data_IF_326004816304
#
_entry.id   IF_326004816304
#
_cell.length_a   1.000
_cell.length_b   1.000
_cell.length_c   1.000
_cell.angle_alpha   90.00
_cell.angle_beta   90.00
_cell.angle_gamma   90.00
#
_symmetry.space_group_name_H-M   'P 1'
#
loop_
_entity.id
_entity.type
_entity.pdbx_description
1 polymer ?
#
# COMPACT_ATOMS: atom_id res chain seq x y z
N UNK A 1 -1.57 -3.51 31.55
CA UNK A 1 -1.82 -4.76 30.96
C UNK A 1 -2.33 -4.44 29.20
N UNK A 2 -1.65 -5.23 28.54
CA UNK A 2 -1.68 -5.21 27.19
C UNK A 2 -2.89 -5.86 26.81
N UNK A 3 -3.71 -5.18 26.25
CA UNK A 3 -5.45 -5.47 25.55
C UNK A 3 -4.74 -5.63 23.76
N UNK A 4 -5.12 -6.79 23.46
CA UNK A 4 -5.45 -7.52 22.17
C UNK A 4 -6.93 -6.51 21.90
N UNK A 5 -6.87 -5.45 20.78
CA UNK A 5 -8.15 -5.25 19.59
C UNK A 5 -8.09 -6.49 18.73
N UNK A 6 -9.50 -7.05 18.94
CA UNK A 6 -9.45 -7.57 18.06
C UNK A 6 -10.81 -7.14 17.20
N UNK A 7 -11.14 -7.63 16.18
CA UNK A 7 -12.13 -7.58 14.86
C UNK A 7 -13.63 -7.78 15.61
N UNK A 8 -14.73 -6.82 15.85
CA UNK A 8 -15.64 -7.52 16.31
C UNK A 8 -16.77 -7.75 14.90
N UNK A 9 -17.24 -8.74 15.94
CA UNK A 9 -18.67 -9.22 14.99
C UNK A 9 -19.66 -8.20 15.13
N UNK A 10 -19.85 -7.13 14.11
CA UNK A 10 -20.88 -6.56 13.86
C UNK A 10 -22.14 -6.92 13.33
N UNK A 11 -22.01 -8.31 13.32
CA UNK A 11 -23.66 -8.65 12.26
C UNK A 11 -23.62 -9.90 12.62
N UNK A 12 -24.98 -11.40 12.87
CA UNK A 12 -24.87 -12.32 13.57
C UNK A 12 -23.99 -13.12 12.18
N UNK A 13 -23.93 -12.49 11.05
CA UNK A 13 -23.53 -13.26 9.80
C UNK A 13 -22.14 -12.56 9.13
N UNK A 14 -21.73 -11.77 9.90
CA UNK A 14 -20.26 -11.02 9.52
C UNK A 14 -19.75 -12.57 9.69
N UNK A 15 -18.55 -12.44 8.57
CA UNK A 15 -17.14 -13.58 8.41
C UNK A 15 -15.98 -12.79 8.65
N UNK A 16 -16.11 -11.37 8.21
CA UNK A 16 -14.91 -10.62 7.70
C UNK A 16 -15.42 -9.26 7.48
N UNK A 17 -14.40 -8.09 7.97
CA UNK A 17 -14.50 -6.90 8.11
C UNK A 17 -13.62 -6.76 7.36
N UNK A 18 -13.82 -5.67 6.43
CA UNK A 18 -12.28 -4.45 5.95
C UNK A 18 -12.21 -3.09 6.48
N UNK A 19 -10.72 -2.74 7.28
CA UNK A 19 -10.73 -2.18 7.32
C UNK A 19 -10.81 -0.86 6.00
N UNK A 20 -11.50 0.14 6.73
CA UNK A 20 -11.47 1.79 5.89
C UNK A 20 -10.52 2.20 5.76
N UNK A 21 -10.39 2.97 7.26
CA UNK A 21 -9.50 3.83 7.94
C UNK A 21 -8.99 4.02 8.94
N UNK A 22 -7.87 4.32 10.04
CA UNK A 22 -7.36 4.14 11.04
C UNK A 22 -7.43 5.44 11.68
N UNK A 23 -8.06 6.11 12.39
CA UNK A 23 -8.14 6.89 13.31
C UNK A 23 -7.07 7.76 14.09
N UNK A 24 -6.63 6.38 14.90
CA UNK A 24 -5.90 6.56 15.70
C UNK A 24 -4.13 5.92 14.82
N UNK A 25 -2.81 6.12 15.27
CA UNK A 25 -1.52 5.70 14.81
C UNK A 25 -0.61 4.81 15.95
N UNK A 26 -0.32 4.68 15.61
CA UNK A 26 0.87 3.78 16.58
C UNK A 26 1.62 4.54 17.31
N UNK A 27 1.85 4.54 18.58
CA UNK A 27 2.04 5.22 19.67
C UNK A 27 0.93 6.35 19.97
N UNK A 28 -0.05 6.43 19.84
CA UNK A 28 -0.92 7.24 19.61
C UNK A 28 -1.94 7.19 21.11
N UNK A 29 -2.21 7.76 21.90
CA UNK A 29 -3.28 7.60 22.76
C UNK A 29 -4.84 7.42 22.44
N UNK A 30 -5.15 6.05 23.32
CA UNK A 30 -6.61 6.05 22.93
C UNK A 30 -7.36 6.20 24.12
N UNK A 31 -8.74 6.38 24.25
CA UNK A 31 -9.21 6.16 25.31
C UNK A 31 -10.44 5.17 25.08
N UNK A 32 -10.91 4.18 26.35
CA UNK A 32 -12.40 3.35 26.36
C UNK A 32 -13.22 4.18 25.75
N UNK A 33 -13.98 3.84 24.87
CA UNK A 33 -15.17 4.93 23.87
C UNK A 33 -14.58 5.86 23.24
N UNK A 34 -13.31 5.49 22.57
CA UNK A 34 -13.07 6.56 21.81
C UNK A 34 -12.87 5.93 20.08
N UNK A 35 -13.54 6.46 19.50
CA UNK A 35 -13.52 5.98 17.93
C UNK A 35 -12.11 5.44 17.24
N UNK A 36 -11.68 4.25 17.20
CA UNK A 36 -10.29 3.68 16.87
C UNK A 36 -10.04 3.56 15.17
N UNK A 37 -10.77 2.74 14.39
CA UNK A 37 -10.61 2.60 13.65
C UNK A 37 -12.26 2.37 12.59
N UNK A 38 -12.35 3.03 11.28
CA UNK A 38 -13.48 2.75 10.29
C UNK A 38 -13.28 1.35 9.62
N UNK A 39 -14.51 0.55 10.25
CA UNK A 39 -14.60 -0.83 9.30
C UNK A 39 -15.60 -0.95 8.63
N UNK A 40 -15.82 -1.22 7.42
CA UNK A 40 -16.90 -1.59 6.40
C UNK A 40 -17.05 -2.98 5.92
N UNK A 41 -17.91 -2.97 6.02
CA UNK A 41 -18.98 -4.49 5.48
C UNK A 41 -19.16 -4.49 4.62
N UNK A 42 -19.85 -5.72 4.07
CA UNK A 42 -20.62 -5.50 2.96
C UNK A 42 -21.86 -4.68 2.79
N UNK A 43 -22.79 -4.23 3.74
CA UNK A 43 -23.36 -3.40 3.86
C UNK A 43 -23.34 -1.94 4.50
N UNK A 44 -22.80 -2.01 5.45
CA UNK A 44 -22.52 -0.86 6.38
C UNK A 44 -21.50 -0.67 6.77
N UNK A 45 -20.50 0.97 6.63
CA UNK A 45 -19.65 1.10 7.55
C UNK A 45 -19.97 1.48 8.95
N UNK A 46 -19.81 1.27 9.60
CA UNK A 46 -19.22 1.23 11.24
C UNK A 46 -17.61 1.75 12.16
N UNK A 47 -17.90 2.84 12.68
CA UNK A 47 -16.77 2.88 13.82
C UNK A 47 -16.67 2.06 15.12
N UNK A 48 -15.47 1.13 14.76
CA UNK A 48 -15.02 0.82 16.14
C UNK A 48 -14.18 1.50 17.07
N UNK A 49 -15.19 1.42 18.44
CA UNK A 49 -14.59 2.08 19.34
C UNK A 49 -13.84 1.02 20.12
N UNK A 50 -12.51 1.94 21.26
CA UNK A 50 -11.82 1.24 21.52
C UNK A 50 -11.97 0.28 23.18
N UNK A 51 -11.90 -0.58 22.96
CA UNK A 51 -12.50 -1.81 24.45
C UNK A 51 -11.92 -1.12 26.08
N UNK A 52 -10.21 -0.29 25.47
CA UNK A 52 -9.41 -0.38 26.54
C UNK A 52 -9.04 1.34 26.22
N UNK A 53 -8.56 1.47 27.19
CA UNK A 53 -7.52 3.13 27.32
C UNK A 53 -6.31 2.59 27.42
N UNK A 54 -5.25 3.30 26.96
CA UNK A 54 -4.26 2.89 26.65
C UNK A 54 -3.39 3.68 25.48
N UNK A 55 -2.03 3.10 25.06
CA UNK A 55 -1.43 3.61 23.92
C UNK A 55 -1.47 2.74 22.95
N UNK A 56 -1.89 2.92 21.51
CA UNK A 56 -1.88 1.91 20.54
C UNK A 56 -0.59 1.60 20.23
N UNK A 57 -0.19 0.01 20.85
CA UNK A 57 1.36 0.00 20.48
C UNK A 57 2.32 -0.33 19.22
N UNK A 58 1.25 -0.96 18.74
CA UNK A 58 1.49 -1.86 17.31
C UNK A 58 -0.05 -1.90 16.39
N UNK A 59 -0.18 -1.79 15.05
CA UNK A 59 -1.08 -2.27 13.96
C UNK A 59 -0.72 -3.29 13.61
N UNK A 60 -1.70 -4.57 13.84
CA UNK A 60 -1.37 -5.85 12.90
C UNK A 60 -2.02 -5.48 11.27
N UNK A 61 -3.03 -4.93 11.34
CA UNK A 61 -3.65 -4.70 9.68
C UNK A 61 -3.76 -3.30 9.48
N UNK A 62 -3.50 -2.76 8.08
CA UNK A 62 -3.42 -1.52 7.81
C UNK A 62 -4.71 -1.18 7.32
N UNK A 63 -5.28 -0.18 6.64
CA UNK A 63 -6.36 0.29 6.07
C UNK A 63 -6.39 -0.01 4.84
N UNK A 64 -7.56 -0.49 4.08
CA UNK A 64 -7.69 -1.54 3.18
C UNK A 64 -7.59 -2.86 3.37
N UNK A 65 -7.28 -3.09 3.88
CA UNK A 65 -7.05 -4.67 4.87
C UNK A 65 -8.60 -5.72 4.90
N UNK A 66 -8.93 -6.60 4.24
CA UNK A 66 -9.87 -7.60 4.65
C UNK A 66 -9.44 -8.45 5.91
N UNK A 67 -9.97 -8.45 7.08
CA UNK A 67 -9.50 -9.46 8.30
C UNK A 67 -10.78 -10.17 8.83
N UNK A 68 -10.77 -11.26 9.49
CA UNK A 68 -11.31 -12.14 9.97
C UNK A 68 -12.33 -11.49 10.86
N UNK A 69 -13.27 -11.68 11.57
CA UNK A 69 -14.01 -11.68 12.58
C UNK A 69 -13.17 -12.19 13.90
N UNK A 70 -13.14 -11.88 14.98
CA UNK A 70 -12.12 -12.43 16.02
C UNK A 70 -10.71 -12.44 16.16
N UNK A 71 -10.29 -12.05 15.10
CA UNK A 71 -8.89 -11.71 14.77
C UNK A 71 -8.14 -10.66 15.62
N UNK A 72 -7.00 -10.52 15.63
CA UNK A 72 -6.23 -9.47 16.29
C UNK A 72 -5.71 -8.69 15.49
N UNK A 73 -6.41 -6.89 15.27
CA UNK A 73 -6.02 -6.10 14.56
C UNK A 73 -5.20 -4.93 14.79
N UNK A 74 -4.97 -4.87 16.16
CA UNK A 74 -4.39 -3.95 17.42
C UNK A 74 -3.75 -4.10 18.21
N UNK A 75 -2.54 -3.78 19.18
CA UNK A 75 -2.45 -3.94 20.62
C UNK A 75 -2.77 -2.76 21.22
N UNK A 76 -3.36 -2.47 22.05
CA UNK A 76 -2.99 -1.51 22.88
C UNK A 76 -2.33 -1.89 24.46
N UNK A 77 -1.45 -0.91 24.34
CA UNK A 77 -1.12 -1.36 26.53
C UNK A 77 -1.00 -0.10 26.80
N UNK A 78 -0.77 0.00 28.74
CA UNK A 78 -0.16 1.26 28.93
C UNK A 78 0.96 1.60 28.82
N UNK A 79 1.09 3.28 29.53
CA UNK A 79 2.67 3.74 29.39
C UNK A 79 3.93 2.80 30.28
N UNK A 80 4.69 2.34 29.33
CA UNK A 80 5.40 1.72 30.27
C UNK A 80 5.43 0.33 29.92
N UNK A 81 5.01 -0.78 29.22
CA UNK A 81 4.51 -2.08 29.38
C UNK A 81 4.88 -2.60 28.03
N UNK A 82 6.59 -3.16 28.18
CA UNK A 82 6.38 -4.05 26.67
C UNK A 82 5.97 -5.11 25.99
N UNK A 83 5.87 -4.86 25.23
CA UNK A 83 5.44 -6.05 23.91
C UNK A 83 5.59 -6.86 23.71
N UNK A 84 4.84 -7.62 24.36
CA UNK A 84 4.71 -9.63 23.47
C UNK A 84 5.63 -9.50 21.69
N UNK A 85 7.08 -9.37 22.05
CA UNK A 85 7.89 -8.94 20.15
C UNK A 85 6.73 -10.50 19.32
N UNK A 86 5.41 -9.68 19.11
CA UNK A 86 4.93 -10.74 17.26
C UNK A 86 6.25 -9.51 16.28
N UNK A 87 6.87 -10.42 15.70
CA UNK A 87 7.83 -10.43 15.02
C UNK A 87 6.91 -9.77 13.79
N UNK A 88 6.94 -8.55 13.66
CA UNK A 88 6.93 -7.70 12.25
C UNK A 88 7.59 -8.53 11.27
N UNK A 89 6.35 -9.11 10.42
CA UNK A 89 7.23 -9.64 8.85
C UNK A 89 7.27 -8.11 8.74
N UNK A 90 8.11 -7.55 8.71
CA UNK A 90 9.08 -6.25 8.26
C UNK A 90 8.48 -6.38 6.57
N UNK A 91 7.41 -5.36 6.22
CA UNK A 91 7.01 -4.89 5.22
C UNK A 91 8.07 -3.94 4.38
N UNK A 92 8.65 -5.04 3.44
CA UNK A 92 10.01 -4.65 2.72
C UNK A 92 9.39 -3.36 1.95
N UNK A 93 8.87 -2.16 2.22
CA UNK A 93 9.31 -0.95 1.35
C UNK A 93 10.61 -0.92 1.73
N UNK A 94 11.34 -0.59 0.66
CA UNK A 94 12.79 0.15 0.70
C UNK A 94 12.29 1.43 -0.08
N UNK A 95 12.25 2.42 0.79
CA UNK A 95 12.52 4.15 1.01
C UNK A 95 13.74 4.25 0.79
N UNK A 96 14.16 4.21 0.06
CA UNK A 96 15.93 4.53 -0.43
C UNK A 96 15.44 6.45 -0.89
N UNK A 97 15.74 6.62 -0.57
CA UNK A 97 16.21 8.83 -1.00
C UNK A 97 17.40 9.05 -1.10
N UNK A 98 18.10 9.54 -2.00
CA UNK A 98 17.98 10.79 -2.09
C UNK A 98 17.39 11.45 -3.22
N UNK A 99 16.57 12.55 -3.50
CA UNK A 99 16.47 14.05 -4.23
C UNK A 99 17.96 13.84 -5.23
N UNK A 100 17.82 14.52 -6.08
CA UNK A 100 17.30 15.94 -6.52
C UNK A 100 16.35 15.32 -7.74
N UNK A 101 15.23 15.96 -8.02
CA UNK A 101 14.15 16.58 -8.91
C UNK A 101 14.54 17.15 -10.32
N UNK A 102 13.81 15.93 -11.19
CA UNK A 102 13.15 16.36 -12.14
C UNK A 102 12.37 15.71 -13.27
N UNK A 103 10.80 15.67 -12.89
CA UNK A 103 10.58 15.74 -14.02
C UNK A 103 10.12 14.40 -14.48
N UNK A 104 9.30 13.09 -14.45
CA UNK A 104 7.53 13.36 -15.03
C UNK A 104 7.96 12.32 -16.00
N UNK A 105 6.95 11.38 -15.76
CA UNK A 105 6.39 10.44 -16.86
C UNK A 105 6.37 9.36 -18.12
N UNK A 106 6.21 8.04 -17.96
CA UNK A 106 6.36 7.11 -19.26
C UNK A 106 6.46 6.09 -18.97
N UNK A 107 5.37 5.38 -18.09
CA UNK A 107 4.12 4.80 -19.31
C UNK A 107 5.24 3.98 -20.08
N UNK A 108 5.29 2.54 -19.63
CA UNK A 108 4.88 1.05 -20.03
C UNK A 108 5.15 1.10 -21.70
N UNK A 109 6.20 0.11 -22.38
CA UNK A 109 6.17 -0.59 -23.15
C UNK A 109 7.56 -1.64 -23.91
N UNK A 110 8.14 -2.41 -23.28
CA UNK A 110 8.67 -3.11 -23.77
C UNK A 110 7.88 -3.83 -25.46
N UNK A 111 7.90 -3.14 -26.10
CA UNK A 111 7.56 -4.00 -27.82
C UNK A 111 8.73 -3.84 -28.30
N UNK A 112 9.39 -4.83 -28.32
CA UNK A 112 10.76 -5.02 -28.83
C UNK A 112 10.80 -5.39 -31.25
N UNK A 113 10.11 -3.91 -31.63
CA UNK A 113 9.61 -3.74 -32.79
C UNK A 113 11.01 -4.06 -33.08
N UNK A 114 11.86 -5.16 -34.20
CA UNK A 114 12.92 -5.10 -34.87
C UNK A 114 12.59 -3.96 -36.30
N UNK A 115 13.36 -2.97 -36.06
CA UNK A 115 13.12 -1.98 -36.87
C UNK A 115 14.04 -2.57 -38.26
N UNK A 116 13.03 -2.54 -39.55
CA UNK A 116 13.42 -3.08 -40.58
C UNK A 116 13.96 -1.94 -41.66
N UNK A 117 14.70 -1.14 -41.34
CA UNK A 117 15.87 -0.37 -41.63
C UNK A 117 17.09 -1.11 -42.59
N UNK A 118 16.92 -0.60 -43.92
CA UNK A 118 18.07 -1.04 -44.82
C UNK A 118 19.45 -0.56 -44.52
N UNK A 119 20.26 -1.05 -44.88
CA UNK A 119 22.15 -1.01 -44.43
C UNK A 119 22.46 0.49 -44.90
N UNK A 120 21.97 0.93 -45.99
CA UNK A 120 21.79 2.35 -46.50
C UNK A 120 21.50 3.59 -45.03
N UNK A 121 20.35 3.49 -45.15
CA UNK A 121 19.43 4.21 -43.95
C UNK A 121 20.04 4.33 -42.81
N UNK A 122 20.17 3.11 -42.18
CA UNK A 122 20.86 2.93 -40.40
C UNK A 122 22.55 3.28 -40.87
N UNK A 123 23.19 3.96 -41.78
CA UNK A 123 24.73 4.21 -41.90
C UNK A 123 24.13 5.97 -42.07
N UNK A 124 23.26 6.51 -42.73
CA UNK A 124 22.94 7.84 -43.13
C UNK A 124 22.58 8.38 -41.73
N UNK A 125 21.48 7.44 -41.14
CA UNK A 125 20.71 8.14 -39.61
C UNK A 125 21.42 8.43 -38.85
N UNK A 126 22.64 7.25 -38.27
CA UNK A 126 23.63 7.19 -37.50
C UNK A 126 24.83 8.68 -37.48
N UNK A 127 25.12 8.99 -38.60
CA UNK A 127 25.88 10.38 -39.03
C UNK A 127 25.33 11.69 -39.04
N UNK A 128 23.84 11.36 -38.76
CA UNK A 128 22.88 12.63 -38.65
C UNK A 128 22.56 12.68 -37.56
N UNK A 129 22.90 11.84 -36.03
CA UNK A 129 22.01 11.40 -34.99
C UNK A 129 20.66 11.31 -34.67
N UNK A 130 20.24 10.85 -35.93
CA UNK A 130 18.58 10.64 -36.04
C UNK A 130 18.33 8.98 -35.52
N UNK A 131 17.42 9.32 -35.10
CA UNK A 131 16.98 8.10 -34.10
C UNK A 131 15.54 7.55 -34.78
N UNK A 132 16.03 6.35 -35.21
CA UNK A 132 15.29 5.80 -36.43
C UNK A 132 13.90 4.84 -36.06
N UNK A 133 13.49 5.19 -34.52
CA UNK A 133 12.81 4.15 -33.88
C UNK A 133 11.67 5.35 -33.99
N UNK A 134 11.47 6.53 -34.06
CA UNK A 134 10.95 7.84 -33.83
C UNK A 134 9.84 7.74 -35.20
N UNK A 135 10.71 7.14 -36.28
CA UNK A 135 10.58 7.60 -37.95
C UNK A 135 9.78 6.56 -38.46
N UNK A 136 8.99 7.17 -39.20
CA UNK A 136 7.84 5.84 -39.87
C UNK A 136 7.93 5.80 -41.63
N UNK A 137 8.59 4.61 -41.16
CA UNK A 137 9.40 4.73 -43.11
C UNK A 137 8.25 4.51 -43.50
N UNK A 138 8.52 4.55 -45.32
CA UNK A 138 7.68 4.65 -46.51
C UNK A 138 8.08 3.50 -47.26
N UNK A 139 8.87 2.53 -46.78
CA UNK A 139 9.08 1.28 -47.82
C UNK A 139 8.05 0.60 -47.80
N UNK A 140 8.37 -0.39 -48.82
CA UNK A 140 7.32 -1.66 -48.37
C UNK A 140 7.90 -2.57 -47.34
N UNK A 141 7.15 -2.41 -45.93
CA UNK A 141 7.81 -3.17 -44.71
C UNK A 141 8.30 -1.40 -43.49
N UNK A 142 7.62 -0.61 -43.88
CA UNK A 142 7.77 0.40 -42.77
C UNK A 142 9.20 1.07 -42.82
#
# INVERSE_FOLDING_TARGET
MATTVIMPKLGLTMKEGTIEKWLKQEGDRVEKGEPLVEIITEKLNFQYESPASGILRKILHHEGKVVPVTTPIAIIAEEGEALPEFEAIKSEVPIEAPMPAAAAQGEIKEHRERIFASPFARKTAQEKGIDLSLLKGSGPGG
#
